data_IF_635244688148
#
_entry.id   IF_635244688148
#
_cell.length_a   1.000
_cell.length_b   1.000
_cell.length_c   1.000
_cell.angle_alpha   90.00
_cell.angle_beta   90.00
_cell.angle_gamma   90.00
#
_symmetry.space_group_name_H-M   'P 1'
#
loop_
_entity.id
_entity.type
_entity.pdbx_description
1 polymer ?
#
# COMPACT_ATOMS: atom_id res chain seq x y z
N UNK A 1 1.54 -7.16 23.60
CA UNK A 1 2.97 -7.35 22.34
C UNK A 1 3.55 -6.00 22.58
N UNK A 2 4.55 -5.39 22.20
CA UNK A 2 5.20 -4.27 22.35
C UNK A 2 5.27 -4.23 20.29
N UNK A 3 5.20 -2.87 20.04
CA UNK A 3 5.33 -2.37 18.59
C UNK A 3 6.42 -2.96 17.91
N UNK A 4 7.59 -2.76 18.50
CA UNK A 4 8.72 -3.10 18.07
C UNK A 4 8.90 -4.39 18.47
N UNK A 5 8.42 -5.66 18.83
CA UNK A 5 8.53 -6.60 19.55
C UNK A 5 7.64 -7.34 17.95
N UNK A 6 6.51 -6.82 18.05
CA UNK A 6 5.69 -7.64 16.60
C UNK A 6 6.34 -7.36 15.26
N UNK A 7 7.13 -5.85 15.82
CA UNK A 7 7.88 -5.96 13.81
C UNK A 7 9.15 -6.96 13.78
N UNK A 8 9.79 -7.37 14.70
CA UNK A 8 10.91 -8.27 14.77
C UNK A 8 10.00 -9.69 14.47
N UNK A 9 9.27 -9.90 14.92
CA UNK A 9 8.43 -11.06 14.86
C UNK A 9 8.28 -11.62 13.03
N UNK A 10 7.77 -10.57 12.91
CA UNK A 10 7.35 -10.30 11.22
C UNK A 10 8.65 -10.22 10.20
N UNK A 11 9.18 -9.52 10.84
CA UNK A 11 11.28 -9.78 9.94
C UNK A 11 11.76 -11.16 9.84
N UNK A 12 11.26 -11.70 10.90
CA UNK A 12 12.16 -12.82 11.41
C UNK A 12 11.34 -13.70 10.47
N UNK A 13 10.52 -13.70 10.72
CA UNK A 13 9.77 -15.11 9.92
C UNK A 13 10.00 -15.35 7.94
N UNK A 14 9.61 -16.48 7.85
CA UNK A 14 9.63 -16.47 6.24
C UNK A 14 9.08 -15.65 5.18
N UNK A 15 9.99 -15.40 4.34
CA UNK A 15 10.05 -14.14 3.32
C UNK A 15 8.63 -14.31 2.54
N UNK A 16 8.09 -15.28 2.30
CA UNK A 16 6.69 -15.27 1.80
C UNK A 16 5.66 -15.18 2.35
N UNK A 17 5.73 -15.24 4.12
CA UNK A 17 4.62 -14.35 5.10
C UNK A 17 5.03 -13.53 5.79
N UNK A 18 5.63 -12.87 5.15
CA UNK A 18 5.99 -11.11 5.45
C UNK A 18 4.79 -10.48 4.86
N UNK A 19 4.38 -9.86 5.58
CA UNK A 19 2.93 -9.00 5.51
C UNK A 19 3.37 -7.62 5.21
N UNK A 20 2.91 -6.85 4.19
CA UNK A 20 3.70 -5.35 3.82
C UNK A 20 3.10 -4.29 4.43
N UNK A 21 1.71 -4.73 4.74
CA UNK A 21 0.51 -3.69 5.10
C UNK A 21 0.77 -3.78 6.97
N UNK A 22 1.15 -5.32 7.29
CA UNK A 22 1.54 -4.70 8.75
C UNK A 22 2.99 -4.68 9.38
N UNK A 23 3.66 -4.71 8.55
CA UNK A 23 5.33 -4.17 8.29
C UNK A 23 4.70 -2.48 8.31
N UNK A 24 4.32 -1.98 7.43
CA UNK A 24 3.69 -0.51 7.09
C UNK A 24 3.44 0.24 8.15
N UNK A 25 2.04 -0.27 8.72
CA UNK A 25 1.51 -0.01 9.86
C UNK A 25 2.60 -0.10 11.12
N UNK A 26 3.13 -0.92 11.58
CA UNK A 26 3.60 -0.93 12.79
C UNK A 26 5.17 0.16 12.73
N UNK A 27 5.48 0.46 11.50
CA UNK A 27 6.37 1.75 11.14
C UNK A 27 5.22 2.73 11.39
N UNK A 28 4.33 2.87 11.38
CA UNK A 28 3.43 4.24 11.23
C UNK A 28 3.34 4.06 12.72
N UNK A 29 2.81 2.84 13.28
CA UNK A 29 2.82 2.82 14.67
C UNK A 29 3.67 3.85 15.76
N UNK A 30 4.73 3.38 15.02
CA UNK A 30 6.40 3.70 16.24
C UNK A 30 6.04 5.36 15.81
N UNK A 31 5.61 6.23 14.70
CA UNK A 31 5.38 7.56 14.67
C UNK A 31 4.02 8.20 15.52
N UNK A 32 3.18 7.20 15.34
CA UNK A 32 2.05 7.50 16.01
C UNK A 32 1.52 6.52 17.16
N UNK A 33 1.87 6.65 18.67
CA UNK A 33 1.70 5.37 19.37
C UNK A 33 0.43 5.24 19.53
N UNK A 34 -0.84 5.94 19.57
CA UNK A 34 -2.00 5.45 19.57
C UNK A 34 -2.72 5.13 18.44
N UNK A 35 -2.14 4.58 17.62
CA UNK A 35 -2.24 3.91 16.22
C UNK A 35 -2.80 3.01 16.73
N UNK A 36 -3.80 2.23 16.00
CA UNK A 36 -4.59 1.05 16.43
C UNK A 36 -4.80 0.19 14.77
N UNK A 37 -3.66 -0.50 15.01
CA UNK A 37 -2.82 -1.12 13.57
C UNK A 37 -4.20 -2.11 13.13
N UNK A 38 -4.91 -2.71 14.00
CA UNK A 38 -6.10 -3.90 13.33
C UNK A 38 -6.76 -3.15 12.67
N UNK A 39 -7.05 -1.86 13.13
CA UNK A 39 -8.38 -0.79 12.43
C UNK A 39 -7.66 -0.37 11.16
N UNK A 40 -6.36 -0.28 11.26
CA UNK A 40 -5.65 0.38 10.07
C UNK A 40 -6.29 -1.01 8.87
N UNK A 41 -5.59 -2.28 9.41
CA UNK A 41 -5.77 -3.44 8.54
C UNK A 41 -7.35 -3.47 7.91
N UNK A 42 -8.27 -3.24 8.82
CA UNK A 42 -9.75 -3.40 8.18
C UNK A 42 -10.31 -2.29 7.09
N UNK A 43 -9.52 -0.71 7.34
CA UNK A 43 -9.41 0.12 6.09
C UNK A 43 -9.01 -0.39 4.82
N UNK A 44 -7.52 -1.18 4.75
CA UNK A 44 -7.55 -1.90 3.61
C UNK A 44 -8.75 -2.64 3.08
N UNK A 45 -9.08 -3.59 4.19
CA UNK A 45 -10.59 -5.19 3.79
C UNK A 45 -11.45 -4.46 3.11
N UNK A 46 -11.67 -2.88 3.90
CA UNK A 46 -12.71 -2.26 2.74
C UNK A 46 -12.55 -1.52 2.31
N UNK A 47 -11.26 -1.08 1.45
CA UNK A 47 -11.12 -0.53 -0.46
C UNK A 47 -11.31 -1.68 -1.23
N UNK A 48 -10.61 -3.00 -0.23
CA UNK A 48 -11.01 -4.28 -1.26
C UNK A 48 -12.35 -4.49 -1.67
N UNK A 49 -13.01 -4.49 -0.62
CA UNK A 49 -14.65 -4.76 -0.35
C UNK A 49 -15.34 -3.66 -1.47
N UNK A 50 -15.14 -2.51 -1.46
CA UNK A 50 -15.84 -1.79 -2.65
C UNK A 50 -15.27 -1.96 -3.89
N UNK A 51 -14.19 -2.79 -3.82
CA UNK A 51 -13.64 -3.17 -5.39
C UNK A 51 -14.46 -3.65 -6.78
N UNK A 52 -14.91 -3.33 -7.36
CA UNK A 52 -15.99 -4.03 -8.35
C UNK A 52 -15.07 -5.26 -9.62
N UNK A 53 -14.05 -4.91 -9.31
CA UNK A 53 -13.25 -5.96 -10.58
C UNK A 53 -11.63 -6.37 -9.92
N UNK A 54 -11.61 -7.84 -10.26
CA UNK A 54 -10.42 -8.14 -9.21
C UNK A 54 -9.32 -7.90 -9.83
N UNK A 55 -8.92 -7.19 -10.68
CA UNK A 55 -7.40 -7.55 -12.28
C UNK A 55 -6.72 -5.88 -11.30
N UNK A 56 -5.60 -6.19 -11.73
CA UNK A 56 -4.74 -4.87 -11.83
C UNK A 56 -5.49 -3.08 -12.02
N UNK A 57 -5.92 -3.65 -13.22
CA UNK A 57 -6.89 -2.61 -13.84
C UNK A 57 -7.58 -2.14 -13.14
N UNK A 58 -8.59 -3.14 -12.73
CA UNK A 58 -9.29 -2.46 -11.99
C UNK A 58 -8.99 -1.95 -10.22
N UNK A 59 -7.92 -2.57 -10.06
CA UNK A 59 -8.01 -2.04 -8.80
C UNK A 59 -7.41 -0.60 -8.82
N UNK A 60 -6.46 -0.46 -9.62
CA UNK A 60 -6.08 1.21 -10.06
C UNK A 60 -7.02 2.07 -10.25
N UNK A 61 -8.07 1.56 -11.37
CA UNK A 61 -9.11 2.24 -11.58
C UNK A 61 -10.19 2.65 -10.19
N UNK A 62 -10.61 2.58 -9.70
CA UNK A 62 -11.10 1.86 -8.35
C UNK A 62 -10.00 3.16 -7.20
N UNK A 63 -8.96 2.58 -6.99
CA UNK A 63 -8.24 3.60 -6.10
C UNK A 63 -8.06 4.72 -6.35
N UNK A 64 -7.78 4.95 -7.68
CA UNK A 64 -7.29 6.25 -8.19
C UNK A 64 -8.23 7.53 -8.77
N UNK A 65 -9.37 6.29 -9.49
CA UNK A 65 -10.62 7.01 -10.39
C UNK A 65 -11.95 7.25 -9.27
N UNK A 66 -11.84 6.57 -8.54
CA UNK A 66 -13.45 6.15 -7.57
C UNK A 66 -12.83 6.53 -6.33
N UNK A 67 -11.92 6.22 -5.64
CA UNK A 67 -11.64 6.81 -4.23
C UNK A 67 -10.78 8.05 -4.47
N UNK A 68 -9.92 8.01 -5.36
CA UNK A 68 -9.49 9.32 -5.47
C UNK A 68 -7.85 9.78 -4.86
N UNK A 69 -7.30 8.21 -4.61
CA UNK A 69 -5.94 8.57 -4.52
C UNK A 69 -4.92 9.02 -5.51
N UNK A 70 -3.77 9.94 -5.00
CA UNK A 70 -3.07 10.41 -6.01
C UNK A 70 -2.08 10.98 -5.09
N UNK A 71 -0.78 11.18 -6.41
CA UNK A 71 0.56 11.63 -5.79
C UNK A 71 0.13 13.18 -4.95
N UNK A 72 1.42 13.20 -3.76
CA UNK A 72 1.07 14.31 -3.60
C UNK A 72 2.39 15.44 -4.01
N UNK A 73 2.08 16.43 -5.33
CA UNK A 73 2.81 17.06 -5.89
C UNK A 73 3.63 18.28 -4.91
N UNK A 74 2.53 18.74 -3.94
CA UNK A 74 2.68 19.49 -3.19
C UNK A 74 3.82 19.52 -2.22
N UNK A 75 3.99 18.45 -1.54
CA UNK A 75 4.75 18.08 -0.68
C UNK A 75 5.61 16.83 -0.58
N UNK A 76 6.16 16.45 -1.48
CA UNK A 76 6.74 14.95 -1.91
C UNK A 76 7.42 14.64 -1.00
N UNK A 77 8.39 15.34 -0.23
CA UNK A 77 9.64 14.96 0.42
C UNK A 77 9.01 14.79 2.11
N UNK A 78 7.46 15.35 2.12
CA UNK A 78 7.25 15.61 3.64
C UNK A 78 7.54 14.03 4.42
N UNK A 79 7.54 13.61 5.24
CA UNK A 79 7.55 12.62 6.18
C UNK A 79 6.24 11.69 6.23
N UNK A 80 5.04 12.35 6.04
CA UNK A 80 3.76 11.70 5.88
C UNK A 80 3.58 10.97 4.75
N UNK A 81 4.13 11.58 3.72
CA UNK A 81 3.81 10.39 2.25
C UNK A 81 4.37 8.77 2.49
N UNK A 82 5.14 8.91 3.65
CA UNK A 82 6.01 7.13 4.07
C UNK A 82 5.37 7.00 5.27
N UNK A 83 4.42 7.24 5.64
CA UNK A 83 3.59 6.71 7.18
C UNK A 83 2.07 5.78 6.49
N UNK A 84 1.87 5.02 6.12
CA UNK A 84 0.52 4.16 5.22
C UNK A 84 -1.10 4.94 5.92
N UNK A 85 -0.96 5.14 7.04
CA UNK A 85 -2.30 5.39 8.26
C UNK A 85 -2.45 6.96 7.51
N UNK A 86 -1.05 8.04 7.44
CA UNK A 86 -1.88 9.42 6.92
C UNK A 86 -2.01 9.12 5.63
N UNK A 87 -1.08 8.00 4.96
CA UNK A 87 -1.57 8.19 3.39
C UNK A 87 -3.19 7.89 3.28
N UNK A 88 -3.93 6.82 3.92
CA UNK A 88 -4.91 6.26 3.74
C UNK A 88 -5.96 7.27 4.25
N UNK A 89 -5.82 8.44 5.24
CA UNK A 89 -6.64 9.67 5.36
C UNK A 89 -6.49 10.35 4.72
N UNK A 90 -5.19 10.79 3.94
CA UNK A 90 -5.40 11.90 3.17
C UNK A 90 -6.04 11.39 1.89
N UNK A 91 -5.43 10.31 1.21
CA UNK A 91 -5.92 10.00 -0.30
C UNK A 91 -4.63 10.08 -0.84
N UNK A 92 -3.34 10.90 -0.14
CA UNK A 92 -2.09 10.90 -0.85
C UNK A 92 -0.58 10.59 -0.54
N UNK A 93 0.15 10.54 -1.48
CA UNK A 93 1.14 9.43 -1.30
C UNK A 93 2.10 9.81 -1.82
N UNK A 94 3.37 9.21 -1.90
CA UNK A 94 4.42 8.90 -2.59
C UNK A 94 4.39 7.58 -3.73
N UNK A 95 5.06 7.74 -4.70
CA UNK A 95 4.77 5.40 -5.54
C UNK A 95 4.78 4.46 -5.21
N UNK A 96 5.96 4.94 -3.87
CA UNK A 96 6.18 3.25 -2.99
C UNK A 96 5.10 2.79 -2.53
N UNK A 97 4.09 3.94 -1.54
CA UNK A 97 3.09 3.94 -0.39
C UNK A 97 1.91 3.81 -1.09
N UNK A 98 1.80 4.39 -2.42
CA UNK A 98 0.60 4.06 -3.47
C UNK A 98 0.33 2.86 -4.01
N UNK A 99 1.90 2.08 -4.38
CA UNK A 99 2.27 0.70 -4.71
C UNK A 99 1.53 -0.51 -3.26
N UNK A 100 2.19 -0.17 -2.21
CA UNK A 100 1.75 -1.03 -1.16
C UNK A 100 0.35 -0.85 -1.56
N UNK A 101 -0.06 0.44 -1.04
CA UNK A 101 -2.22 -0.08 -0.64
C UNK A 101 -2.66 -0.71 -2.30
N UNK A 102 -2.19 -0.46 -3.45
CA UNK A 102 -2.64 -1.28 -4.58
C UNK A 102 -2.29 -2.72 -4.30
N UNK A 103 -0.94 -3.11 -4.03
CA UNK A 103 -0.65 -4.28 -3.61
C UNK A 103 -1.46 -4.72 -2.60
N UNK A 104 -1.63 -4.45 -1.59
CA UNK A 104 -2.21 -4.87 -0.58
C UNK A 104 -3.42 -5.43 -0.86
N UNK A 105 -4.72 -4.38 -1.43
CA UNK A 105 -5.99 -4.54 -1.99
C UNK A 105 -6.07 -5.34 -2.95
N UNK A 106 -5.21 -5.56 -4.24
CA UNK A 106 -5.11 -6.79 -4.66
C UNK A 106 -4.56 -8.53 -4.27
N UNK A 107 -3.89 -8.47 -3.25
CA UNK A 107 -3.90 -9.42 -2.33
C UNK A 107 -4.97 -9.86 -1.72
N UNK A 108 -5.84 -9.27 -0.82
CA UNK A 108 -7.38 -9.39 -0.50
C UNK A 108 -8.41 -9.96 -1.80
N UNK A 109 -8.22 -9.27 -2.53
CA UNK A 109 -8.81 -9.96 -4.40
C UNK A 109 -8.52 -10.84 -4.69
N UNK A 110 -7.45 -11.78 -4.13
CA UNK A 110 -6.27 -13.04 -4.84
C UNK A 110 -5.82 -12.54 -5.81
N UNK A 111 -5.64 -10.97 -6.27
CA UNK A 111 -3.98 -11.13 -7.18
C UNK A 111 -2.84 -11.35 -6.37
N UNK A 112 -2.21 -11.73 -7.27
CA UNK A 112 -0.40 -11.67 -6.82
C UNK A 112 0.26 -11.00 -7.38
N UNK A 113 0.22 -9.38 -7.24
CA UNK A 113 0.83 -8.39 -7.45
C UNK A 113 2.73 -8.21 -6.78
N UNK A 114 3.81 -7.82 -7.03
CA UNK A 114 4.64 -7.38 -6.86
C UNK A 114 5.39 -6.00 -7.35
N UNK A 115 6.00 -6.01 -6.39
CA UNK A 115 6.19 -4.30 -6.32
C UNK A 115 8.05 -4.22 -7.34
N UNK A 116 8.00 -3.58 -8.37
CA UNK A 116 9.65 -3.41 -8.89
C UNK A 116 10.00 -2.11 -8.91
N UNK A 117 10.95 -1.93 -8.38
CA UNK A 117 11.80 -0.74 -7.82
C UNK A 117 12.74 -0.30 -9.42
N UNK A 118 12.53 0.83 -9.81
CA UNK A 118 13.54 0.87 -10.66
C UNK A 118 14.23 2.42 -10.60
N UNK A 119 15.15 2.98 -11.18
CA UNK A 119 15.65 4.33 -11.16
C UNK A 119 14.42 5.51 -11.77
N UNK A 120 13.97 6.40 -10.81
CA UNK A 120 12.59 7.16 -11.38
C UNK A 120 11.53 6.70 -11.31
N UNK A 121 11.35 5.33 -11.43
CA UNK A 121 10.14 4.50 -11.45
C UNK A 121 9.54 3.73 -10.28
N UNK A 122 8.04 3.51 -9.81
CA UNK A 122 7.62 2.36 -9.11
C UNK A 122 6.37 1.54 -10.09
N UNK A 123 6.85 0.38 -10.10
CA UNK A 123 6.07 -0.31 -11.35
C UNK A 123 5.24 -1.60 -9.89
N UNK A 124 4.11 -2.05 -10.49
CA UNK A 124 2.95 -3.16 -9.87
C UNK A 124 2.94 -4.07 -11.01
N UNK A 125 3.14 -5.05 -10.83
CA UNK A 125 3.29 -6.17 -11.72
C UNK A 125 2.12 -7.24 -10.98
N UNK A 126 1.23 -7.92 -12.30
CA UNK A 126 0.66 -9.16 -12.18
C UNK A 126 1.71 -10.53 -12.33
N UNK A 127 1.70 -11.17 -11.45
CA UNK A 127 2.51 -12.21 -11.60
C UNK A 127 2.26 -13.38 -12.20
N UNK A 128 0.96 -13.39 -12.97
CA UNK A 128 -0.10 -14.34 -13.11
C UNK A 128 -0.20 -13.67 -14.48
N UNK A 129 -0.13 -12.89 -15.05
CA UNK A 129 -0.51 -11.69 -15.76
C UNK A 129 0.58 -10.98 -16.54
N UNK A 130 0.67 -10.89 -17.83
CA UNK A 130 1.85 -9.46 -18.96
C UNK A 130 1.10 -8.14 -18.27
N UNK A 131 0.85 -7.94 -17.13
CA UNK A 131 0.27 -6.80 -16.84
C UNK A 131 1.26 -5.97 -15.83
N UNK A 132 1.52 -4.78 -16.16
CA UNK A 132 2.25 -4.06 -14.98
C UNK A 132 1.55 -2.49 -15.31
N UNK A 133 1.81 -1.67 -14.30
CA UNK A 133 1.18 -0.56 -13.95
C UNK A 133 2.26 0.17 -13.61
N UNK A 134 2.64 1.46 -13.98
CA UNK A 134 3.62 2.33 -13.37
C UNK A 134 3.11 3.26 -12.79
N UNK A 135 3.35 3.13 -11.06
CA UNK A 135 2.83 4.32 -9.97
C UNK A 135 3.08 5.64 -10.47
N UNK A 136 4.31 5.67 -11.03
CA UNK A 136 4.41 7.29 -11.95
C UNK A 136 3.35 7.86 -12.35
N UNK A 137 2.92 6.96 -13.41
CA UNK A 137 1.75 7.73 -14.52
C UNK A 137 0.47 8.01 -13.40
N UNK A 138 0.23 7.58 -12.41
CA UNK A 138 -0.81 7.53 -11.29
C UNK A 138 -0.75 8.86 -10.80
N UNK A 139 0.61 9.65 -10.89
CA UNK A 139 0.71 10.47 -9.78
C UNK A 139 0.34 11.97 -10.35
N UNK A 140 0.15 11.69 -11.47
CA UNK A 140 0.12 12.94 -12.34
C UNK A 140 -1.09 12.99 -12.46
#
# INVERSE_FOLDING_TARGET
>A
MDITDRFADLVRGPEDECRIDLGAFLIAAHANRGLDVDDQLHRLDDLAMGCPTPTLDGVCEHLFGVVGFQGDTEDYKHPRNSLLDVVLDRRRGIPITLAVVVMEVGRRLGLDLAGVGMPGHFLVRDRDRIAATAMRAKLN
#
